data_IF_097731440690
#
_entry.id   IF_097731440690
#
_cell.length_a   1.000
_cell.length_b   1.000
_cell.length_c   1.000
_cell.angle_alpha   90.00
_cell.angle_beta   90.00
_cell.angle_gamma   90.00
#
_symmetry.space_group_name_H-M   'P 1'
#
loop_
_entity.id
_entity.type
_entity.pdbx_description
1 polymer ?
#
# COMPACT_ATOMS: atom_id res chain seq x y z
N UNK A 1 12.69 5.60 9.60
CA UNK A 1 11.96 4.43 9.22
C UNK A 1 11.98 4.05 7.80
N UNK A 2 12.31 2.59 7.57
CA UNK A 2 12.47 2.00 5.91
C UNK A 2 11.22 1.60 6.30
N UNK A 3 10.07 2.12 5.00
CA UNK A 3 9.33 1.80 4.55
C UNK A 3 8.39 0.21 5.17
N UNK A 4 7.16 0.29 5.31
CA UNK A 4 6.62 -1.33 5.80
C UNK A 4 6.99 -2.23 4.40
N UNK A 5 7.03 -3.46 4.81
CA UNK A 5 7.08 -4.58 3.60
C UNK A 5 5.92 -5.26 3.72
N UNK A 6 5.33 -5.28 2.60
CA UNK A 6 3.88 -5.69 2.47
C UNK A 6 3.77 -6.38 1.01
N UNK A 7 5.45 -7.44 0.83
CA UNK A 7 5.40 -8.20 -0.31
C UNK A 7 4.36 -9.29 0.04
N UNK A 8 3.93 -9.58 -1.08
CA UNK A 8 3.27 -11.17 -1.34
C UNK A 8 2.14 -11.00 -0.45
N UNK A 9 1.61 -9.81 0.28
CA UNK A 9 0.44 -9.43 0.65
C UNK A 9 -0.87 -9.40 0.54
N UNK A 10 -2.17 -10.19 0.65
CA UNK A 10 -3.40 -9.35 0.11
C UNK A 10 -3.91 -8.42 0.94
N UNK A 11 -4.04 -7.03 -0.15
CA UNK A 11 -4.86 -6.11 0.64
C UNK A 11 -6.26 -5.91 -0.21
N UNK A 12 -7.05 -6.81 -0.87
CA UNK A 12 -8.12 -6.67 -1.47
C UNK A 12 -9.15 -6.37 -0.46
N UNK A 13 -9.45 -4.64 -1.19
CA UNK A 13 -10.41 -4.07 -0.70
C UNK A 13 -10.47 -3.37 0.51
N UNK A 14 -8.82 -3.16 1.10
CA UNK A 14 -8.26 -2.24 1.99
C UNK A 14 -8.24 -0.89 1.56
N UNK A 15 -8.78 -0.14 3.07
CA UNK A 15 -8.81 1.35 2.67
C UNK A 15 -7.10 1.55 3.38
N UNK A 16 -6.27 1.99 2.48
CA UNK A 16 -4.96 2.86 2.81
C UNK A 16 -4.99 4.01 2.30
N UNK A 17 -6.37 5.15 2.57
CA UNK A 17 -6.44 6.09 2.39
C UNK A 17 -6.02 7.00 3.76
N UNK A 18 -5.20 8.30 3.71
CA UNK A 18 -4.36 8.27 4.82
C UNK A 18 -2.80 7.67 5.17
N UNK A 19 -2.86 6.58 4.63
CA UNK A 19 -1.50 6.03 5.50
C UNK A 19 -0.17 6.94 4.36
N UNK A 20 0.75 6.68 5.71
CA UNK A 20 2.18 7.13 4.77
C UNK A 20 2.65 5.46 3.97
N UNK A 21 2.59 5.83 2.76
CA UNK A 21 2.93 4.72 2.17
C UNK A 21 4.47 5.03 1.44
N UNK A 22 4.83 6.45 1.97
CA UNK A 22 6.05 6.27 1.20
C UNK A 22 7.25 5.44 1.56
N UNK A 23 7.64 4.53 0.93
CA UNK A 23 8.96 3.71 0.54
C UNK A 23 8.15 2.31 1.10
N UNK A 24 7.27 2.26 1.06
CA UNK A 24 6.44 0.55 1.30
C UNK A 24 6.54 -0.17 -0.50
N UNK A 25 7.17 -1.55 0.10
CA UNK A 25 7.36 -2.52 -1.12
C UNK A 25 6.00 -2.95 -1.14
N UNK A 26 5.12 -2.96 -2.32
CA UNK A 26 3.77 -3.52 -2.38
C UNK A 26 4.48 -4.42 -3.75
N UNK A 27 5.50 -5.07 -3.50
CA UNK A 27 6.04 -6.24 -4.72
C UNK A 27 5.04 -7.44 -4.58
N UNK A 28 4.60 -7.83 -5.75
CA UNK A 28 3.32 -9.10 -5.41
C UNK A 28 2.04 -8.86 -4.32
N UNK A 29 1.81 -7.31 -4.00
CA UNK A 29 0.66 -7.14 -3.48
C UNK A 29 -0.34 -7.72 -4.27
N UNK A 30 -1.51 -8.30 -3.96
CA UNK A 30 -3.08 -8.12 -4.57
C UNK A 30 -4.08 -7.00 -3.64
N UNK A 31 -3.88 -5.59 -4.65
CA UNK A 31 -4.53 -4.56 -4.57
C UNK A 31 -5.77 -4.52 -5.27
N UNK A 32 -6.58 -5.36 -5.36
CA UNK A 32 -7.56 -5.04 -6.27
C UNK A 32 -8.86 -4.47 -5.37
N UNK A 33 -9.16 -3.62 -5.59
CA UNK A 33 -9.96 -2.86 -4.99
C UNK A 33 -10.30 -2.48 -3.93
N UNK A 34 -8.57 -1.85 -3.77
CA UNK A 34 -7.96 -1.35 -2.41
C UNK A 34 -7.74 0.14 -2.71
N UNK A 35 -8.28 1.08 -1.42
CA UNK A 35 -8.65 2.64 -1.79
C UNK A 35 -7.44 2.88 -1.50
N UNK A 36 -7.00 3.92 -2.37
CA UNK A 36 -5.21 4.24 -1.92
C UNK A 36 -5.31 5.78 -2.43
N UNK A 37 -4.81 6.93 -1.77
CA UNK A 37 -4.65 8.03 -2.23
C UNK A 37 -3.31 8.43 -2.22
N UNK A 38 -2.41 8.21 -3.41
CA UNK A 38 -0.80 8.24 -3.42
C UNK A 38 -0.91 9.95 -3.49
N UNK A 39 -0.62 10.68 -2.48
CA UNK A 39 0.04 12.19 -2.39
C UNK A 39 1.04 12.21 -3.29
N UNK A 40 1.24 12.46 -4.26
CA UNK A 40 2.46 12.82 -5.38
C UNK A 40 2.75 14.48 -4.24
N UNK A 41 3.55 14.21 -3.53
CA UNK A 41 4.50 15.42 -3.02
C UNK A 41 5.85 15.63 -3.52
#
# INVERSE_FOLDING_TARGET
MRGADLHCTNLMGADLQGANLIGVDFTNANLQTAKMIVKVT
#
